data_IF_277039073520
#
_entry.id   IF_277039073520
#
_cell.length_a   1.000
_cell.length_b   1.000
_cell.length_c   1.000
_cell.angle_alpha   90.00
_cell.angle_beta   90.00
_cell.angle_gamma   90.00
#
_symmetry.space_group_name_H-M   'P 1'
#
loop_
_entity.id
_entity.type
_entity.pdbx_description
1 polymer ?
#
# COMPACT_ATOMS: atom_id res chain seq x y z
N UNK A 1 -12.60 -13.38 7.86
CA UNK A 1 -11.01 -12.64 7.33
C UNK A 1 -10.37 -12.50 8.60
N UNK A 2 -9.33 -12.45 8.86
CA UNK A 2 -8.41 -12.22 9.69
C UNK A 2 -7.83 -10.58 9.61
N UNK A 3 -8.06 -10.09 10.73
CA UNK A 3 -7.58 -8.56 10.95
C UNK A 3 -6.47 -7.91 9.36
N UNK A 4 -5.28 -8.86 9.88
CA UNK A 4 -4.41 -9.05 9.22
C UNK A 4 -4.67 -8.94 7.49
N UNK A 5 -5.46 -9.72 7.19
CA UNK A 5 -5.58 -9.79 5.55
C UNK A 5 -6.81 -8.99 5.43
N UNK A 6 -7.32 -8.19 6.03
CA UNK A 6 -7.77 -7.05 5.74
C UNK A 6 -7.12 -5.82 5.60
N UNK A 7 -6.47 -5.43 6.38
CA UNK A 7 -5.55 -4.40 6.11
C UNK A 7 -4.65 -4.77 4.99
N UNK A 8 -4.16 -6.18 4.69
CA UNK A 8 -3.37 -6.26 3.28
C UNK A 8 -4.02 -6.14 2.51
N UNK A 9 -5.54 -6.01 2.07
CA UNK A 9 -6.46 -5.86 0.84
C UNK A 9 -6.47 -4.55 0.41
N UNK A 10 -6.95 -3.79 1.86
CA UNK A 10 -6.87 -2.44 2.01
C UNK A 10 -5.82 -1.68 1.25
N UNK A 11 -4.93 -2.10 2.06
CA UNK A 11 -3.47 -1.34 1.68
C UNK A 11 -3.26 -1.61 -0.27
N UNK A 12 -3.62 -2.75 -0.80
CA UNK A 12 -3.51 -3.16 -1.62
C UNK A 12 -4.52 -2.11 -2.87
N UNK A 13 -5.99 -2.08 -2.10
CA UNK A 13 -6.69 -0.93 -2.62
C UNK A 13 -6.48 0.13 -2.91
N UNK A 14 -5.75 0.87 -1.72
CA UNK A 14 -5.38 2.36 -1.24
C UNK A 14 -4.23 2.36 -2.60
N UNK A 15 -3.94 1.72 -2.67
CA UNK A 15 -2.20 1.68 -3.71
C UNK A 15 -2.98 1.75 -5.35
N UNK A 16 -3.74 0.84 -5.61
CA UNK A 16 -4.18 1.12 -6.43
C UNK A 16 -5.23 2.17 -6.82
N UNK A 17 -6.05 2.51 -6.27
CA UNK A 17 -6.57 4.15 -5.72
C UNK A 17 -5.59 5.32 -6.35
N UNK A 18 -4.55 5.30 -5.57
CA UNK A 18 -3.59 6.08 -5.80
C UNK A 18 -3.41 6.93 -4.86
N UNK A 19 -3.27 8.55 -4.94
CA UNK A 19 -3.41 9.67 -3.61
C UNK A 19 -4.55 9.60 -3.32
N UNK A 20 -5.51 10.05 -4.14
CA UNK A 20 -7.10 10.31 -3.30
C UNK A 20 -7.34 9.07 -2.57
N UNK A 21 -6.45 7.97 -1.80
CA UNK A 21 -6.64 6.89 -1.09
C UNK A 21 -5.82 6.73 -0.19
N UNK A 22 -4.55 7.54 0.11
CA UNK A 22 -3.17 7.09 0.45
C UNK A 22 -4.27 7.56 2.25
N UNK A 23 -4.91 8.01 2.46
CA UNK A 23 -5.41 8.17 4.10
C UNK A 23 -5.39 6.99 4.62
N UNK A 24 -6.18 6.04 3.87
CA UNK A 24 -6.26 4.69 4.47
C UNK A 24 -4.82 4.18 5.08
N UNK A 25 -3.68 3.88 3.90
CA UNK A 25 -2.29 3.27 3.96
C UNK A 25 -1.45 4.56 5.51
N UNK A 26 -2.23 5.94 5.63
CA UNK A 26 -1.56 6.68 6.89
C UNK A 26 -2.99 6.00 8.19
N UNK A 27 -4.08 5.55 8.25
CA UNK A 27 -4.73 5.53 9.00
C UNK A 27 -4.47 3.77 9.79
N UNK A 28 -3.91 2.73 8.71
CA UNK A 28 -3.49 1.52 9.12
C UNK A 28 -1.64 1.82 9.70
N UNK A 29 -0.94 2.29 9.37
CA UNK A 29 0.30 2.79 9.67
C UNK A 29 0.18 3.14 11.01
N UNK A 30 -0.63 4.31 11.24
CA UNK A 30 -0.72 5.20 12.76
C UNK A 30 -1.60 4.81 13.60
N UNK A 31 -2.50 3.43 13.53
CA UNK A 31 -3.57 3.12 14.10
C UNK A 31 -3.51 1.71 14.75
N UNK A 32 -2.06 1.11 14.26
CA UNK A 32 -1.60 -0.61 14.66
C UNK A 32 -0.58 -0.65 15.05
N UNK A 33 -0.54 -1.67 15.99
CA UNK A 33 0.46 -2.05 16.94
C UNK A 33 1.59 -2.63 16.00
N UNK A 34 3.10 -2.71 16.36
CA UNK A 34 3.93 -3.47 15.67
C UNK A 34 3.70 -4.64 15.26
N UNK A 35 3.16 -5.81 16.02
CA UNK A 35 2.59 -6.67 15.51
C UNK A 35 1.57 -7.12 14.82
N UNK A 36 0.53 -6.10 14.97
CA UNK A 36 -0.71 -5.88 13.69
C UNK A 36 -0.29 -5.51 12.30
N UNK A 37 0.88 -4.90 12.43
CA UNK A 37 1.72 -4.18 11.05
C UNK A 37 2.30 -5.39 10.23
N UNK A 38 3.35 -6.27 11.13
CA UNK A 38 4.04 -7.06 10.81
C UNK A 38 3.63 -8.17 10.08
N UNK A 39 1.85 -8.48 11.02
CA UNK A 39 1.15 -9.69 10.53
C UNK A 39 0.56 -8.74 9.24
N UNK A 40 0.01 -7.79 8.57
CA UNK A 40 -0.75 -6.89 7.80
C UNK A 40 0.59 -7.63 6.66
N UNK A 41 1.53 -7.22 6.80
CA UNK A 41 2.78 -7.14 5.81
C UNK A 41 2.87 -8.92 5.36
N UNK A 42 2.82 -9.93 5.98
CA UNK A 42 2.88 -11.08 6.17
C UNK A 42 1.86 -11.93 5.30
N UNK A 43 0.64 -10.93 5.56
CA UNK A 43 -0.63 -11.41 4.89
C UNK A 43 -0.12 -10.47 3.41
N UNK A 44 -0.21 -9.33 3.64
CA UNK A 44 0.25 -8.90 1.61
C UNK A 44 0.83 -9.88 1.34
N UNK A 45 2.33 -9.86 1.28
CA UNK A 45 3.07 -10.50 0.75
C UNK A 45 2.39 -12.49 0.31
N UNK A 46 1.78 -13.35 1.35
CA UNK A 46 1.17 -13.92 0.69
C UNK A 46 0.25 -14.07 0.08
N UNK A 47 -0.84 -12.96 0.11
CA UNK A 47 -2.18 -12.76 -1.22
C UNK A 47 -1.56 -12.08 -2.53
N UNK A 48 -0.52 -11.63 -2.60
CA UNK A 48 0.14 -10.63 -3.56
C UNK A 48 1.16 -11.15 -3.92
N UNK A 49 1.86 -11.90 -3.60
CA UNK A 49 3.08 -12.56 -4.00
C UNK A 49 4.34 -10.84 -3.99
N UNK A 50 4.25 -9.35 -3.19
CA UNK A 50 4.84 -8.68 -3.51
C UNK A 50 4.90 -7.76 -1.61
N UNK A 51 6.05 -7.34 -1.53
CA UNK A 51 5.55 -6.53 -0.25
C UNK A 51 5.27 -5.10 -0.23
N UNK A 52 4.33 -4.84 0.58
CA UNK A 52 3.54 -3.75 1.02
C UNK A 52 5.01 -2.16 0.25
N UNK A 53 6.08 -2.67 0.85
CA UNK A 53 6.85 -1.38 0.68
C UNK A 53 7.47 -1.09 -0.79
N UNK A 54 7.21 -2.08 -1.48
CA UNK A 54 8.35 -2.19 -3.02
C UNK A 54 6.49 -1.77 -3.83
N UNK A 55 5.46 -2.17 -3.30
CA UNK A 55 4.47 -1.61 -4.19
C UNK A 55 4.00 -0.31 -3.82
N UNK A 56 4.44 0.64 -2.69
CA UNK A 56 4.34 1.91 -2.41
C UNK A 56 5.99 2.86 -3.08
N UNK A 57 7.07 2.29 -2.85
CA UNK A 57 8.08 2.30 -3.84
C UNK A 57 8.01 3.02 -5.47
N UNK A 58 7.22 1.56 -5.91
CA UNK A 58 6.27 1.61 -7.42
C UNK A 58 5.56 2.39 -8.12
N UNK A 59 4.85 3.31 -6.64
CA UNK A 59 3.79 4.30 -6.92
C UNK A 59 4.28 5.78 -7.08
N UNK A 60 4.92 5.56 -5.79
CA UNK A 60 5.95 7.02 -5.91
C UNK A 60 6.88 7.36 -7.17
N UNK A 61 7.38 5.87 -7.43
CA UNK A 61 8.47 6.50 -8.73
C UNK A 61 7.58 6.22 -10.39
N UNK A 62 6.24 5.25 -10.11
CA UNK A 62 5.46 6.04 -11.25
C UNK A 62 4.73 7.54 -11.47
N UNK A 63 4.64 8.17 -10.45
CA UNK A 63 4.33 9.63 -10.32
C UNK A 63 5.52 10.50 -11.18
N UNK A 64 6.49 10.42 -10.92
CA UNK A 64 7.67 10.85 -11.48
C UNK A 64 7.54 11.01 -12.91
N UNK A 65 7.40 9.50 -13.43
CA UNK A 65 6.97 9.19 -14.91
C UNK A 65 6.30 9.94 -15.53
N UNK A 66 4.77 10.04 -14.99
CA UNK A 66 3.85 10.48 -15.96
C UNK A 66 4.05 12.30 -16.08
N UNK A 67 4.85 12.61 -15.21
CA UNK A 67 4.98 13.98 -15.06
C UNK A 67 5.93 14.25 -15.99
N UNK A 68 6.86 13.17 -16.74
CA UNK A 68 7.73 13.65 -18.42
C UNK A 68 6.96 13.48 -19.23
N UNK A 69 5.72 13.12 -19.32
CA UNK A 69 4.68 13.02 -20.86
C UNK A 69 3.74 13.99 -20.69
N UNK A 70 3.82 14.97 -19.84
CA UNK A 70 2.88 16.30 -20.14
C UNK A 70 3.59 17.38 -20.40
N UNK A 71 4.63 17.14 -20.90
CA UNK A 71 5.55 18.77 -21.31
C UNK A 71 6.40 18.02 -22.74
N UNK A 72 5.56 17.95 -23.84
CA UNK A 72 5.54 17.57 -25.00
C UNK A 72 4.65 17.73 -25.36
#
# INVERSE_FOLDING_TARGET
MHPWERDARLAKEALKKGPSSYGVLIEIACTRSSEELLGARKAYHSLFDHSIEEDVASHIHGIDRKFQSQMC
#
